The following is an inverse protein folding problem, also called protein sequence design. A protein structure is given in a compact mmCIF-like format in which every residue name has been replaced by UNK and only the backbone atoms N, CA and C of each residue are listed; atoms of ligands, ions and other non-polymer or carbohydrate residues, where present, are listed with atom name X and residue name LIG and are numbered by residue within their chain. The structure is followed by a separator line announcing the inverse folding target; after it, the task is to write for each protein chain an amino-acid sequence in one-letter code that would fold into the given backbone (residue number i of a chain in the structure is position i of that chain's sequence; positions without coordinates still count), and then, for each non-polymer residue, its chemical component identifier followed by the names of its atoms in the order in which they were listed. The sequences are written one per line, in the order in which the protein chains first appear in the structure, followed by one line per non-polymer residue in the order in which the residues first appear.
data_IF_614009273447
#
_entry.id   IF_614009273447
#
_cell.length_a   1.000
_cell.length_b   1.000
_cell.length_c   1.000
_cell.angle_alpha   90.00
_cell.angle_beta   90.00
_cell.angle_gamma   90.00
#
_symmetry.space_group_name_H-M   'P 1'
#
loop_
_entity.id
_entity.type
_entity.pdbx_description
1 polymer ?
#
# COMPACT_ATOMS: atom_id res chain seq x y z
N UNK A 1 36.73 -33.05 52.46
CA UNK A 1 35.52 -32.74 52.40
C UNK A 1 35.61 -31.22 52.12
N UNK A 2 35.26 -30.95 51.01
CA UNK A 2 35.13 -29.48 50.26
C UNK A 2 34.47 -29.01 48.55
N UNK A 3 34.17 -30.29 47.66
CA UNK A 3 34.01 -29.74 46.64
C UNK A 3 32.40 -30.27 46.09
N UNK A 4 31.84 -30.33 47.47
CA UNK A 4 30.37 -30.25 46.86
C UNK A 4 28.93 -29.02 47.03
N UNK A 5 29.80 -27.87 47.88
CA UNK A 5 29.32 -26.51 47.30
C UNK A 5 29.82 -25.47 46.47
N UNK A 6 30.74 -25.91 45.73
CA UNK A 6 30.83 -25.28 44.63
C UNK A 6 30.29 -25.66 43.08
N UNK A 7 29.90 -27.19 43.08
CA UNK A 7 28.97 -27.86 42.19
C UNK A 7 28.07 -27.05 41.82
N UNK A 8 27.23 -27.14 43.40
CA UNK A 8 25.97 -26.58 43.62
C UNK A 8 25.45 -25.09 42.72
N UNK A 9 26.44 -24.44 43.04
CA UNK A 9 26.53 -22.55 42.43
C UNK A 9 26.53 -23.13 41.16
N UNK A 10 27.29 -23.66 40.31
CA UNK A 10 27.50 -23.45 38.77
C UNK A 10 26.25 -24.47 38.53
N UNK A 11 25.25 -24.94 38.57
CA UNK A 11 24.40 -25.85 37.97
C UNK A 11 23.06 -24.82 38.34
N UNK A 12 23.19 -23.75 39.18
CA UNK A 12 22.08 -22.50 39.03
C UNK A 12 22.29 -21.76 38.13
N UNK A 13 23.36 -20.71 37.81
CA UNK A 13 23.88 -20.48 36.79
C UNK A 13 23.60 -20.94 35.38
N UNK A 14 24.35 -21.68 35.33
CA UNK A 14 23.61 -22.92 34.10
C UNK A 14 22.20 -22.68 33.63
N UNK A 15 21.43 -22.83 34.56
CA UNK A 15 19.84 -22.89 34.79
C UNK A 15 19.45 -21.72 34.09
N UNK A 16 19.75 -20.37 34.82
CA UNK A 16 19.62 -19.34 34.99
C UNK A 16 20.30 -18.55 33.21
N UNK A 17 21.02 -19.39 33.04
CA UNK A 17 21.85 -18.30 31.15
C UNK A 17 20.97 -19.24 30.88
N UNK A 18 20.59 -20.66 30.71
CA UNK A 18 19.41 -21.14 29.98
C UNK A 18 18.11 -20.66 29.91
N UNK A 19 17.92 -20.63 30.81
CA UNK A 19 16.26 -19.59 31.13
C UNK A 19 16.58 -18.40 30.20
N UNK A 20 17.39 -17.72 30.24
CA UNK A 20 17.83 -16.16 30.02
C UNK A 20 17.81 -16.31 28.23
N UNK A 21 18.23 -17.14 28.26
CA UNK A 21 18.61 -17.50 26.65
C UNK A 21 17.26 -18.16 25.94
N UNK A 22 16.17 -18.67 26.50
CA UNK A 22 15.22 -19.30 25.99
C UNK A 22 14.52 -17.86 26.11
N UNK A 23 14.45 -17.14 26.84
CA UNK A 23 13.53 -15.83 26.98
C UNK A 23 14.18 -14.71 25.71
N UNK A 24 15.24 -14.49 25.31
CA UNK A 24 15.89 -13.83 24.59
C UNK A 24 15.07 -14.51 23.26
N UNK A 25 15.43 -15.67 23.04
CA UNK A 25 14.84 -15.79 21.82
C UNK A 25 13.50 -15.78 21.53
N UNK A 26 12.67 -16.01 22.39
CA UNK A 26 11.32 -16.01 22.27
C UNK A 26 10.56 -14.76 22.14
N UNK A 27 11.67 -13.57 22.80
CA UNK A 27 11.68 -12.32 22.44
C UNK A 27 11.73 -11.94 21.52
N UNK A 28 12.92 -12.15 20.48
CA UNK A 28 13.67 -11.80 20.05
C UNK A 28 12.40 -12.57 18.38
N UNK A 29 11.96 -13.91 18.59
CA UNK A 29 11.57 -14.08 17.57
C UNK A 29 10.13 -14.23 17.56
N UNK A 30 9.41 -13.44 18.21
CA UNK A 30 7.76 -13.44 18.43
C UNK A 30 7.16 -11.74 18.70
N UNK A 31 8.26 -11.12 19.62
CA UNK A 31 8.25 -9.84 20.81
C UNK A 31 8.32 -9.20 19.68
N UNK A 32 9.64 -8.92 18.96
CA UNK A 32 10.11 -8.01 18.39
C UNK A 32 9.61 -7.82 16.73
N UNK A 33 9.40 -8.80 15.88
CA UNK A 33 8.62 -8.90 14.33
C UNK A 33 7.13 -7.73 15.13
N UNK A 34 6.45 -8.08 16.64
CA UNK A 34 5.28 -7.70 16.34
C UNK A 34 5.13 -6.04 16.94
N UNK A 35 6.34 -6.01 17.57
CA UNK A 35 6.69 -4.57 18.09
C UNK A 35 6.90 -3.91 16.68
N UNK A 36 8.08 -4.19 16.33
CA UNK A 36 8.58 -3.43 15.24
C UNK A 36 8.22 -3.57 13.97
N UNK A 37 6.90 -4.32 13.49
CA UNK A 37 6.82 -4.35 12.19
C UNK A 37 5.84 -3.17 11.83
N UNK A 38 5.97 -2.69 10.68
CA UNK A 38 5.22 -1.61 9.53
C UNK A 38 3.97 -1.75 9.48
N UNK A 39 3.00 -0.92 10.27
CA UNK A 39 1.58 -0.92 9.91
C UNK A 39 1.33 0.29 8.84
N UNK A 40 0.79 -0.45 8.15
CA UNK A 40 0.55 0.79 6.83
C UNK A 40 -1.11 0.45 6.75
N UNK A 41 -0.96 1.69 6.66
CA UNK A 41 -2.47 2.41 6.49
C UNK A 41 -2.75 3.08 4.61
N UNK A 42 -4.16 3.05 4.25
CA UNK A 42 -4.49 3.46 2.94
C UNK A 42 -5.64 4.41 3.33
N UNK A 43 -5.01 5.40 2.92
CA UNK A 43 -6.68 6.36 2.77
C UNK A 43 -6.87 6.67 2.26
N UNK A 44 -8.28 6.63 1.27
CA UNK A 44 -8.98 7.22 0.04
C UNK A 44 -9.26 9.05 0.81
N UNK A 45 -8.15 9.44 0.52
CA UNK A 45 -8.44 10.98 0.39
C UNK A 45 -8.58 11.62 -1.27
N UNK A 46 -9.95 11.90 -1.34
CA UNK A 46 -10.54 12.89 -2.94
C UNK A 46 -9.76 13.96 -2.21
N UNK A 47 -8.12 14.16 -2.25
CA UNK A 47 -7.24 15.11 -2.00
C UNK A 47 -7.21 16.32 -2.81
N UNK A 48 -7.20 17.31 -2.25
CA UNK A 48 -7.46 18.66 -3.31
C UNK A 48 -6.76 18.81 -4.49
N UNK A 49 -7.74 19.27 -5.29
CA UNK A 49 -7.74 18.98 -6.83
C UNK A 49 -5.86 19.43 -7.13
N UNK A 50 -5.15 18.67 -7.23
CA UNK A 50 -3.94 18.65 -8.51
C UNK A 50 -4.23 19.27 -9.79
N UNK A 51 -4.54 20.55 -9.91
CA UNK A 51 -4.89 21.37 -11.47
C UNK A 51 -3.83 21.32 -11.81
N UNK A 52 -3.67 20.67 -12.50
CA UNK A 52 -2.22 21.03 -13.41
C UNK A 52 -2.78 22.00 -14.75
N UNK A 53 -2.11 22.67 -14.60
CA UNK A 53 -2.08 24.04 -15.79
C UNK A 53 -1.15 23.86 -16.38
N UNK A 54 -1.27 22.53 -17.27
CA UNK A 54 -0.16 22.63 -18.35
C UNK A 54 -0.64 23.64 -19.66
N UNK A 55 0.43 24.22 -20.24
CA UNK A 55 0.53 25.48 -20.95
C UNK A 55 -0.81 25.01 -22.33
N UNK A 56 -1.74 25.59 -21.73
CA UNK A 56 -3.52 25.57 -22.91
C UNK A 56 -4.16 24.40 -23.07
N UNK A 57 -3.81 23.48 -21.71
CA UNK A 57 -4.51 22.05 -21.91
C UNK A 57 -5.45 21.63 -20.70
N UNK A 58 -6.36 21.22 -20.73
CA UNK A 58 -6.99 21.28 -19.78
C UNK A 58 -6.96 20.70 -18.80
N UNK A 59 -8.12 21.70 -17.53
CA UNK A 59 -7.80 20.85 -15.99
C UNK A 59 -7.63 19.33 -15.83
N UNK A 60 -6.83 18.75 -15.44
CA UNK A 60 -7.03 17.49 -14.70
C UNK A 60 -7.15 16.98 -13.25
N UNK A 61 -8.12 16.14 -13.01
CA UNK A 61 -8.47 15.95 -11.55
C UNK A 61 -8.07 14.01 -11.32
N UNK A 62 -6.82 14.67 -10.64
CA UNK A 62 -6.28 12.42 -10.30
C UNK A 62 -7.38 12.79 -8.68
N UNK A 63 -7.70 11.00 -8.88
CA UNK A 63 -8.34 10.20 -8.15
C UNK A 63 -6.72 9.65 -7.25
N UNK A 64 -6.41 10.09 -5.78
CA UNK A 64 -5.17 9.56 -5.16
C UNK A 64 -5.36 8.80 -3.98
N UNK A 65 -4.92 7.56 -3.90
CA UNK A 65 -5.07 7.07 -2.70
C UNK A 65 -3.63 7.44 -2.05
N UNK A 66 -3.67 7.78 -0.88
CA UNK A 66 -2.70 8.00 0.05
C UNK A 66 -2.55 6.83 1.31
N UNK A 67 -0.97 6.48 1.20
CA UNK A 67 -0.16 5.60 1.95
C UNK A 67 0.52 5.86 2.70
N UNK A 68 0.73 5.25 3.97
CA UNK A 68 1.32 5.81 5.14
C UNK A 68 1.96 4.49 6.16
N UNK A 69 2.99 4.68 6.31
CA UNK A 69 3.67 3.97 7.24
C UNK A 69 3.14 4.20 8.86
N UNK A 70 1.87 3.98 9.25
CA UNK A 70 1.41 4.44 10.53
C UNK A 70 1.83 3.75 12.12
N UNK A 71 3.15 3.16 11.75
CA UNK A 71 3.55 2.32 13.27
C UNK A 71 4.03 3.35 14.35
N UNK A 72 3.97 2.62 15.41
CA UNK A 72 4.48 3.20 16.65
C UNK A 72 5.59 3.75 16.38
N UNK A 73 5.89 3.79 17.61
CA UNK A 73 7.41 4.18 18.23
C UNK A 73 8.35 3.67 17.65
N UNK A 74 9.07 2.28 17.60
CA UNK A 74 9.51 1.47 17.28
C UNK A 74 9.33 0.79 15.93
N UNK A 75 8.32 1.16 14.96
CA UNK A 75 8.23 0.84 14.39
C UNK A 75 9.13 1.16 12.96
N UNK A 76 9.71 -0.16 12.37
CA UNK A 76 10.56 0.26 11.12
C UNK A 76 9.85 0.79 10.40
N UNK A 77 10.96 1.15 8.92
CA UNK A 77 10.52 1.75 7.90
C UNK A 77 10.01 0.35 7.39
N UNK A 78 9.00 0.63 5.93
CA UNK A 78 8.44 -0.33 5.24
C UNK A 78 9.45 -0.42 4.04
N UNK A 79 9.95 -1.61 3.95
CA UNK A 79 10.80 -1.94 2.52
C UNK A 79 10.19 -2.16 1.49
N UNK A 80 11.06 -1.76 0.49
CA UNK A 80 10.48 -2.28 -1.05
C UNK A 80 8.75 -2.44 -1.25
N UNK A 81 8.35 -1.25 -0.92
CA UNK A 81 6.71 -1.57 -1.14
C UNK A 81 6.40 -0.84 -2.40
N UNK A 82 5.23 -1.89 -3.03
CA UNK A 82 4.52 -1.53 -4.10
C UNK A 82 2.70 -1.65 -3.75
N UNK A 83 2.46 -1.39 -4.50
CA UNK A 83 0.66 -1.21 -4.71
C UNK A 83 0.23 -1.91 -6.05
N UNK A 84 -0.32 -2.94 -5.64
CA UNK A 84 -1.22 -3.88 -6.97
C UNK A 84 -2.99 -3.44 -7.09
N UNK A 85 -3.20 -2.86 -8.03
CA UNK A 85 -4.97 -3.17 -8.54
C UNK A 85 -4.72 -4.57 -9.14
N UNK A 86 -6.21 -5.27 -7.95
CA UNK A 86 -6.24 -6.94 -7.86
C UNK A 86 -6.90 -7.17 -8.55
N UNK A 87 -7.98 -6.45 -8.47
CA UNK A 87 -9.74 -6.15 -9.37
C UNK A 87 -10.26 -5.23 -9.33
N UNK A 88 -11.32 -4.73 -10.67
CA UNK A 88 -12.43 -4.15 -10.35
C UNK A 88 -13.70 -4.59 -10.67
N UNK A 89 -14.46 -4.27 -9.72
CA UNK A 89 -15.93 -4.73 -10.39
C UNK A 89 -17.01 -3.60 -10.59
N UNK A 90 -17.85 -3.55 -11.37
CA UNK A 90 -18.81 -2.77 -11.86
C UNK A 90 -20.02 -3.32 -11.34
N UNK A 91 -20.77 -2.44 -10.29
CA UNK A 91 -22.55 -3.05 -10.29
C UNK A 91 -23.24 -3.59 -11.24
N UNK A 92 -23.64 -5.05 -11.16
CA UNK A 92 -24.53 -5.84 -11.46
C UNK A 92 -23.33 -6.61 -12.76
N UNK A 93 -22.10 -6.26 -13.14
CA UNK A 93 -20.91 -6.80 -13.47
C UNK A 93 -20.02 -7.46 -12.98
N UNK A 94 -19.02 -8.87 -12.96
CA UNK A 94 -17.95 -9.33 -12.51
C UNK A 94 -17.65 -9.32 -13.82
N UNK A 95 -16.33 -7.78 -13.54
CA UNK A 95 -15.79 -7.54 -14.18
C UNK A 95 -14.38 -8.94 -14.23
N UNK A 96 -14.35 -9.58 -15.89
CA UNK A 96 -13.55 -10.36 -16.01
C UNK A 96 -12.29 -10.43 -15.11
N UNK A 97 -11.81 -11.58 -14.92
CA UNK A 97 -10.37 -11.93 -14.04
C UNK A 97 -9.14 -11.01 -15.09
N UNK A 98 -8.50 -10.35 -14.10
CA UNK A 98 -7.23 -9.17 -15.20
C UNK A 98 -5.71 -9.62 -14.31
N UNK A 99 -4.92 -9.93 -14.63
CA UNK A 99 -3.28 -10.04 -14.27
C UNK A 99 -3.76 -8.96 -13.38
N UNK A 100 -3.19 -8.88 -12.06
CA UNK A 100 -2.89 -7.64 -11.18
C UNK A 100 -2.06 -7.15 -11.39
N UNK A 101 -2.29 -5.83 -11.76
CA UNK A 101 -1.24 -5.14 -12.07
C UNK A 101 -0.16 -3.67 -10.84
N UNK A 102 0.81 -3.58 -11.18
CA UNK A 102 1.20 -3.43 -10.55
C UNK A 102 1.31 -1.38 -10.45
N UNK A 103 0.66 -0.25 -9.79
CA UNK A 103 0.44 1.29 -9.92
C UNK A 103 1.35 1.80 -9.70
N UNK A 104 1.26 3.22 -10.48
CA UNK A 104 2.45 4.04 -10.34
C UNK A 104 2.20 5.17 -8.90
N UNK A 105 3.42 5.39 -8.55
CA UNK A 105 3.32 6.65 -7.43
C UNK A 105 3.37 7.92 -8.11
N UNK A 106 2.85 8.88 -7.84
CA UNK A 106 2.58 10.07 -8.37
C UNK A 106 3.48 10.84 -8.64
N UNK A 107 5.09 10.51 -7.55
CA UNK A 107 5.67 11.80 -7.38
C UNK A 107 7.09 11.39 -8.31
N UNK A 108 6.82 10.04 -9.01
CA UNK A 108 7.62 9.73 -9.68
C UNK A 108 7.71 9.51 -10.91
N UNK A 109 8.50 10.03 -12.37
CA UNK A 109 8.23 10.66 -13.47
C UNK A 109 7.97 9.55 -14.46
N UNK A 110 7.88 9.55 -15.26
CA UNK A 110 7.87 8.01 -16.37
C UNK A 110 9.04 7.67 -17.42
N UNK A 111 9.51 8.80 -17.35
CA UNK A 111 10.68 8.92 -18.91
C UNK A 111 11.88 8.20 -18.46
N UNK A 112 12.22 8.11 -17.11
CA UNK A 112 13.77 7.37 -16.70
C UNK A 112 13.33 6.38 -16.13
N UNK A 113 12.47 5.55 -15.46
CA UNK A 113 11.95 4.32 -14.68
C UNK A 113 11.55 3.15 -15.49
N UNK A 114 12.13 1.86 -15.54
CA UNK A 114 11.27 0.52 -15.61
C UNK A 114 10.67 0.13 -14.65
N UNK A 115 9.07 -0.38 -14.93
CA UNK A 115 8.76 -0.61 -14.02
C UNK A 115 9.13 -1.17 -12.56
N UNK A 116 9.94 -2.02 -12.94
CA UNK A 116 10.69 -2.82 -11.62
C UNK A 116 11.17 -1.32 -10.69
N UNK A 117 11.31 -0.09 -10.78
CA UNK A 117 11.67 0.96 -10.05
C UNK A 117 10.49 1.15 -9.15
N UNK A 118 9.15 0.37 -9.40
CA UNK A 118 7.74 1.03 -8.65
C UNK A 118 7.96 0.08 -7.25
N UNK A 119 8.72 0.15 -6.36
CA UNK A 119 8.98 -0.28 -5.16
C UNK A 119 9.56 1.27 -4.79
N UNK A 120 9.21 1.35 -3.41
CA UNK A 120 9.29 2.46 -2.91
C UNK A 120 9.63 1.71 -1.25
N UNK A 121 10.93 2.57 -0.28
CA UNK A 121 10.25 2.61 1.25
C UNK A 121 9.70 3.71 1.51
N UNK A 122 9.09 2.93 2.46
CA UNK A 122 7.83 4.35 3.16
C UNK A 122 8.92 4.43 4.45
N UNK A 123 8.95 5.43 4.56
CA UNK A 123 9.55 5.71 6.00
C UNK A 123 8.19 6.20 6.98
N UNK A 124 8.68 6.10 8.08
CA UNK A 124 7.56 6.46 9.48
C UNK A 124 6.34 7.43 8.93
N UNK A 125 5.31 7.96 9.41
CA UNK A 125 4.69 9.46 9.05
C UNK A 125 4.44 9.50 7.80
N UNK A 126 5.67 9.38 6.48
CA UNK A 126 5.50 10.23 5.45
C UNK A 126 4.47 9.43 4.26
N UNK A 127 3.82 10.61 4.01
CA UNK A 127 2.67 10.21 3.13
C UNK A 127 3.33 10.23 1.72
N UNK A 128 2.48 9.00 1.09
CA UNK A 128 3.15 8.65 -0.16
C UNK A 128 1.56 8.64 -1.30
N UNK A 129 1.91 8.71 -1.91
CA UNK A 129 0.25 9.00 -3.39
C UNK A 129 0.62 7.98 -4.61
N UNK A 130 -0.82 7.90 -5.19
CA UNK A 130 -0.82 6.74 -6.01
C UNK A 130 -1.99 7.28 -6.74
N UNK A 131 -1.39 7.56 -8.29
CA UNK A 131 -2.78 7.98 -9.21
C UNK A 131 -3.53 6.84 -9.71
N UNK A 132 -4.60 6.32 -9.42
CA UNK A 132 -5.53 5.52 -9.76
C UNK A 132 -6.57 5.63 -11.26
N UNK A 133 -6.87 7.17 -11.24
CA UNK A 133 -7.12 7.61 -12.51
C UNK A 133 -6.76 9.33 -13.10
N UNK A 134 -7.23 9.82 -14.06
CA UNK A 134 -7.43 11.19 -13.87
C UNK A 134 -8.86 11.51 -15.00
N UNK A 135 -8.97 12.37 -14.34
CA UNK A 135 -10.82 13.15 -14.86
C UNK A 135 -10.57 14.51 -15.84
N UNK A 136 -10.28 14.37 -16.72
CA UNK A 136 -10.08 15.53 -17.86
C UNK A 136 -11.10 16.35 -17.77
N UNK A 137 -11.30 17.52 -17.53
CA UNK A 137 -12.57 18.67 -17.80
C UNK A 137 -13.34 18.63 -19.18
N UNK A 138 -12.43 18.51 -20.29
CA UNK A 138 -12.87 18.52 -21.51
C UNK A 138 -12.86 17.09 -22.46
N UNK A 139 -13.67 16.37 -22.65
CA UNK A 139 -13.52 15.09 -23.52
C UNK A 139 -14.27 13.95 -22.93
N UNK A 140 -14.05 12.93 -23.86
CA UNK A 140 -14.28 11.12 -23.12
C UNK A 140 -13.33 10.98 -22.06
N UNK A 141 -13.98 10.94 -20.60
CA UNK A 141 -13.19 10.63 -19.57
C UNK A 141 -13.05 9.13 -19.71
N UNK A 142 -11.58 8.95 -19.31
CA UNK A 142 -11.01 7.49 -19.30
C UNK A 142 -10.21 7.19 -17.99
N UNK A 143 -10.92 6.56 -17.17
CA UNK A 143 -9.94 5.93 -16.21
C UNK A 143 -8.61 5.64 -16.61
N UNK A 144 -7.59 6.55 -16.88
CA UNK A 144 -6.16 6.08 -16.95
C UNK A 144 -5.54 5.00 -15.69
N UNK A 145 -5.88 4.47 -15.55
CA UNK A 145 -4.81 3.21 -14.74
C UNK A 145 -3.16 3.73 -14.91
N UNK A 146 -2.45 4.44 -14.47
CA UNK A 146 -1.34 4.44 -14.88
C UNK A 146 -0.32 3.54 -14.71
N UNK A 147 -0.80 2.41 -15.19
CA UNK A 147 0.13 1.06 -15.49
C UNK A 147 -0.72 0.37 -16.69
N UNK A 148 -0.18 -0.63 -16.82
CA UNK A 148 -0.23 -1.47 -18.16
C UNK A 148 -1.93 -2.13 -18.18
N UNK A 149 -2.45 -1.45 -17.92
CA UNK A 149 -4.26 -2.11 -18.16
C UNK A 149 -4.07 -3.29 -18.91
N UNK A 150 -4.77 -4.26 -19.01
CA UNK A 150 -4.88 -5.32 -20.04
C UNK A 150 -6.02 -4.78 -21.38
N UNK A 151 -5.92 -5.21 -22.49
CA UNK A 151 -6.23 -4.59 -23.51
C UNK A 151 -8.10 -4.37 -23.10
N UNK A 152 -8.60 -5.57 -22.77
CA UNK A 152 -9.52 -5.89 -22.54
C UNK A 152 -10.22 -4.88 -21.18
N UNK A 153 -9.64 -4.63 -20.52
CA UNK A 153 -10.28 -3.42 -19.29
C UNK A 153 -9.42 -2.14 -19.72
N UNK A 154 -8.22 -1.73 -20.88
CA UNK A 154 -8.73 -0.80 -21.31
C UNK A 154 -9.76 -0.37 -21.97
N UNK A 155 -10.64 -1.02 -22.55
CA UNK A 155 -12.02 -0.27 -22.28
C UNK A 155 -12.86 0.55 -21.43
N UNK A 156 -12.73 1.70 -21.82
CA UNK A 156 -13.30 2.98 -21.23
C UNK A 156 -14.18 2.73 -20.03
N UNK A 157 -13.75 2.48 -18.92
CA UNK A 157 -14.90 2.48 -18.01
C UNK A 157 -15.84 3.34 -17.76
N UNK A 158 -17.24 2.91 -18.27
CA UNK A 158 -18.05 4.38 -18.81
C UNK A 158 -18.78 4.67 -17.34
N UNK A 159 -19.62 5.61 -16.78
CA UNK A 159 -20.74 5.92 -15.45
C UNK A 159 -21.03 4.46 -15.45
N UNK A 160 -21.04 4.62 -13.74
CA UNK A 160 -21.39 3.62 -13.25
C UNK A 160 -20.66 3.80 -12.01
N UNK A 161 -21.14 2.60 -10.55
CA UNK A 161 -20.49 2.48 -9.39
C UNK A 161 -19.40 1.06 -9.66
N UNK A 162 -18.67 1.23 -9.19
CA UNK A 162 -17.35 0.57 -9.13
C UNK A 162 -16.43 0.06 -7.98
N UNK A 163 -16.46 -1.11 -7.42
CA UNK A 163 -15.78 -1.87 -6.47
C UNK A 163 -14.23 -1.87 -7.13
N UNK A 164 -12.76 -1.49 -6.21
CA UNK A 164 -11.67 -1.47 -6.17
C UNK A 164 -11.10 -2.68 -5.63
N UNK A 165 -10.45 -3.31 -6.07
CA UNK A 165 -9.61 -4.33 -4.39
C UNK A 165 -8.10 -4.37 -4.75
N UNK A 166 -7.44 -3.21 -4.04
CA UNK A 166 -5.76 -2.80 -3.82
C UNK A 166 -5.45 -4.09 -2.71
N UNK A 167 -4.25 -4.35 -3.33
CA UNK A 167 -3.09 -4.58 -2.47
C UNK A 167 -1.44 -4.16 -2.46
N UNK A 168 -1.47 -3.98 -0.75
CA UNK A 168 -0.37 -2.92 -0.58
C UNK A 168 0.97 -4.02 0.05
N UNK A 169 2.14 -4.42 -0.44
CA UNK A 169 2.76 -5.46 -0.57
C UNK A 169 4.58 -5.01 -0.23
N UNK A 170 5.14 -5.96 0.57
CA UNK A 170 6.53 -4.83 0.48
C UNK A 170 6.98 -6.32 1.84
N UNK A 171 8.73 -6.04 1.92
CA UNK A 171 9.64 -7.16 2.03
C UNK A 171 9.15 -7.61 3.80
N UNK A 172 8.87 -6.42 4.39
CA UNK A 172 8.72 -6.64 6.05
C UNK A 172 7.50 -6.65 6.72
N UNK A 173 6.33 -6.58 6.04
CA UNK A 173 5.24 -6.63 6.45
C UNK A 173 4.23 -7.59 5.67
N UNK A 174 2.92 -8.24 6.23
CA UNK A 174 2.28 -8.86 5.82
C UNK A 174 1.29 -8.05 4.64
N UNK A 175 1.06 -8.48 3.28
CA UNK A 175 0.56 -8.00 2.08
C UNK A 175 -0.91 -7.64 3.14
N UNK A 176 -1.64 -6.03 2.78
CA UNK A 176 -2.71 -5.73 3.13
C UNK A 176 -3.68 -5.37 2.08
N UNK A 177 -4.78 -5.64 2.36
CA UNK A 177 -5.79 -5.97 1.06
C UNK A 177 -6.99 -4.90 1.34
N UNK A 178 -7.27 -3.16 0.62
CA UNK A 178 -8.62 -2.39 0.57
C UNK A 178 -9.19 -3.08 -0.67
N UNK A 179 -10.58 -2.33 -0.21
CA UNK A 179 -11.57 -2.43 -0.94
C UNK A 179 -12.44 -1.23 -0.63
N UNK A 180 -12.21 -0.47 -2.43
CA UNK A 180 -12.80 1.05 -2.22
C UNK A 180 -14.04 0.89 -3.32
N UNK A 181 -15.10 1.40 -3.11
CA UNK A 181 -16.04 1.83 -4.07
C UNK A 181 -16.21 3.44 -4.41
N UNK A 182 -16.44 3.32 -5.57
CA UNK A 182 -15.73 4.71 -6.50
C UNK A 182 -17.24 4.79 -7.19
N UNK A 183 -17.97 6.02 -7.20
CA UNK A 183 -19.23 6.36 -7.54
C UNK A 183 -18.69 7.29 -8.93
N UNK A 184 -18.63 6.64 -10.48
CA UNK A 184 -18.35 7.62 -11.65
C UNK A 184 -19.09 7.77 -12.14
N UNK A 185 -19.46 9.54 -12.27
CA UNK A 185 -20.50 9.69 -12.71
C UNK A 185 -20.37 10.79 -13.71
N UNK A 186 -21.13 11.57 -14.70
CA UNK A 186 -21.03 12.36 -15.78
C UNK A 186 -20.36 13.44 -15.49
N UNK A 187 -20.47 14.06 -14.23
CA UNK A 187 -20.05 15.20 -13.47
C UNK A 187 -19.16 15.41 -13.41
N UNK A 188 -18.07 16.59 -13.59
CA UNK A 188 -16.77 16.32 -12.83
C UNK A 188 -16.92 16.94 -11.54
N UNK A 189 -15.71 16.50 -11.19
CA UNK A 189 -15.08 16.37 -9.82
C UNK A 189 -16.45 16.20 -8.62
N UNK A 190 -17.63 15.00 -9.10
CA UNK A 190 -18.38 14.16 -8.53
C UNK A 190 -17.96 12.77 -8.49
N UNK A 191 -16.81 12.62 -8.66
CA UNK A 191 -15.80 11.68 -8.35
C UNK A 191 -15.72 11.34 -6.42
N UNK A 192 -16.04 10.44 -6.39
CA UNK A 192 -15.78 9.82 -5.02
C UNK A 192 -15.44 8.79 -4.45
N UNK A 193 -14.48 8.54 -3.36
CA UNK A 193 -14.10 7.28 -2.58
C UNK A 193 -15.39 6.76 -1.34
N UNK A 194 -15.66 6.11 -1.64
CA UNK A 194 -16.38 5.11 0.12
C UNK A 194 -15.55 4.14 0.75
N UNK A 195 -15.05 3.86 1.52
CA UNK A 195 -14.16 2.95 2.34
C UNK A 195 -15.58 2.15 2.50
N UNK A 196 -15.22 0.41 2.62
CA UNK A 196 -15.98 -0.26 2.58
C UNK A 196 -15.83 -0.89 3.90
#
# INVERSE_FOLDING_TARGET
MGSSFLGLNVEWWAILISLLAVLIAIFKDFVKPLIFSPKIKLYCKNAEFYIEEVENLAKHRYLRLKIINSGGYFSSTTKNCYVKLMWIKKEGNITSPFTPTILKWSLYDEETEPITTRKHDLAKGEPHFIDLCSEPEKGKRILFFQAPIPPKLAEKLGSGKYTFKIGVYGDNFTPKYWMFNVNYTKNFGELNFHET
#
